data_IF_681765285744
#
_entry.id   IF_681765285744
#
_cell.length_a   1.000
_cell.length_b   1.000
_cell.length_c   1.000
_cell.angle_alpha   90.00
_cell.angle_beta   90.00
_cell.angle_gamma   90.00
#
_symmetry.space_group_name_H-M   'P 1'
#
loop_
_entity.id
_entity.type
_entity.pdbx_description
1 polymer ?
#
# COMPACT_ATOMS: atom_id res chain seq x y z
N UNK A 1 30.12 -21.77 4.38
CA UNK A 1 29.76 -20.19 4.25
C UNK A 1 28.48 -20.72 4.07
N UNK A 2 27.66 -18.99 5.31
CA UNK A 2 26.04 -19.51 5.65
C UNK A 2 25.48 -18.73 4.30
N UNK A 3 24.32 -18.95 3.23
CA UNK A 3 24.00 -18.73 2.87
C UNK A 3 22.89 -17.24 2.81
N UNK A 4 22.35 -17.20 4.22
CA UNK A 4 21.81 -16.25 4.97
C UNK A 4 22.69 -14.87 4.79
N UNK A 5 24.27 -14.80 4.82
CA UNK A 5 24.84 -13.63 4.93
C UNK A 5 24.14 -12.72 3.21
N UNK A 6 23.99 -13.58 2.54
CA UNK A 6 23.63 -13.13 1.05
C UNK A 6 22.17 -12.40 0.88
N UNK A 7 21.09 -12.74 2.31
CA UNK A 7 19.43 -12.76 2.44
C UNK A 7 19.58 -10.63 2.72
N UNK A 8 19.78 -10.04 1.80
CA UNK A 8 18.83 -8.41 1.60
C UNK A 8 17.60 -8.47 1.86
N UNK A 9 17.41 -7.96 3.60
CA UNK A 9 15.98 -7.33 3.60
C UNK A 9 15.35 -6.66 2.40
N UNK A 10 14.17 -6.85 1.61
CA UNK A 10 13.58 -6.06 1.04
C UNK A 10 13.47 -4.52 1.73
N UNK A 11 13.35 -3.31 1.18
CA UNK A 11 13.15 -2.20 1.67
C UNK A 11 11.81 -1.45 0.56
N UNK A 12 10.71 -1.28 1.63
CA UNK A 12 9.80 -0.59 0.85
C UNK A 12 9.41 0.67 1.77
N UNK A 13 8.97 1.48 0.96
CA UNK A 13 8.62 2.87 1.61
C UNK A 13 6.93 2.80 1.40
N UNK A 14 6.32 3.35 2.48
CA UNK A 14 5.00 3.51 2.83
C UNK A 14 4.16 4.64 1.91
N UNK A 15 3.28 5.09 2.71
CA UNK A 15 2.53 6.11 2.20
C UNK A 15 2.65 7.13 0.83
N UNK A 16 2.95 6.32 -0.28
CA UNK A 16 3.27 6.70 -1.66
C UNK A 16 1.66 7.55 -2.35
N UNK A 17 1.80 8.55 -2.53
CA UNK A 17 0.68 9.25 -3.37
C UNK A 17 0.35 10.46 -2.19
N UNK A 18 0.44 10.13 -1.07
CA UNK A 18 0.02 11.09 0.30
C UNK A 18 0.07 12.66 0.01
N UNK A 19 1.83 12.86 -0.70
CA UNK A 19 2.32 14.23 -0.53
C UNK A 19 3.50 14.02 -1.45
N UNK A 20 3.22 15.38 -2.36
CA UNK A 20 4.28 15.23 -3.53
C UNK A 20 6.13 15.47 -3.02
N UNK A 21 5.92 16.12 -2.01
CA UNK A 21 7.46 16.39 -1.58
C UNK A 21 7.68 14.85 -1.15
N UNK A 22 7.04 13.88 -0.54
CA UNK A 22 7.60 12.74 0.32
C UNK A 22 8.25 11.95 -1.45
N UNK A 23 6.94 11.69 -1.96
CA UNK A 23 6.49 11.00 -3.36
C UNK A 23 7.95 11.47 -4.16
N UNK A 24 8.27 12.55 -4.29
CA UNK A 24 9.51 12.81 -5.06
C UNK A 24 10.78 12.25 -4.47
N UNK A 25 10.65 12.57 -2.91
CA UNK A 25 12.22 11.78 -2.15
C UNK A 25 11.83 10.58 -2.35
N UNK A 26 11.32 9.73 -2.39
CA UNK A 26 10.29 8.10 -2.79
C UNK A 26 11.42 7.88 -3.80
N UNK A 27 10.58 8.29 -5.08
CA UNK A 27 11.17 8.26 -6.19
C UNK A 27 12.79 8.30 -6.85
N UNK A 28 13.31 9.38 -5.91
CA UNK A 28 14.53 9.36 -6.10
C UNK A 28 15.33 8.47 -5.63
N UNK A 29 14.74 7.83 -4.48
CA UNK A 29 15.38 6.73 -3.86
C UNK A 29 15.45 5.10 -4.75
N UNK A 30 14.33 5.61 -5.32
CA UNK A 30 13.90 3.98 -6.35
C UNK A 30 14.67 4.40 -7.65
N UNK A 31 15.19 5.22 -7.78
CA UNK A 31 16.23 5.65 -9.03
C UNK A 31 17.57 5.03 -8.55
N UNK A 32 17.88 5.20 -7.23
CA UNK A 32 19.57 5.45 -6.68
C UNK A 32 19.71 3.64 -6.26
N UNK A 33 18.34 3.03 -6.33
CA UNK A 33 18.50 1.55 -5.97
C UNK A 33 18.68 1.33 -3.98
N UNK A 34 17.88 2.73 -3.74
CA UNK A 34 18.25 2.82 -1.56
C UNK A 34 17.21 2.10 -1.40
N UNK A 35 16.11 1.51 -1.88
CA UNK A 35 14.72 0.77 -1.82
C UNK A 35 14.00 0.51 -2.89
N UNK A 36 13.32 -0.70 -2.54
CA UNK A 36 13.16 -1.52 -3.13
C UNK A 36 11.82 -1.75 -3.73
N UNK A 37 10.85 -0.90 -3.08
CA UNK A 37 9.28 -0.48 -3.65
C UNK A 37 8.59 -0.07 -2.92
N UNK A 38 7.63 0.33 -3.09
CA UNK A 38 7.08 1.49 -2.83
C UNK A 38 5.14 1.26 -2.28
N UNK A 39 4.34 1.11 -0.77
CA UNK A 39 3.50 1.03 -1.18
C UNK A 39 2.27 1.75 -1.08
N UNK A 40 1.38 2.20 -2.26
CA UNK A 40 0.97 3.54 -2.00
C UNK A 40 -0.96 3.55 -2.20
N UNK A 41 -1.19 4.78 -1.77
CA UNK A 41 -2.27 4.78 -1.59
C UNK A 41 -2.95 4.90 -3.08
N UNK A 42 -3.81 4.20 -3.82
CA UNK A 42 -4.22 3.81 -5.19
C UNK A 42 -5.40 5.04 -5.69
N UNK A 43 -5.78 5.18 -4.68
CA UNK A 43 -6.98 6.76 -4.45
C UNK A 43 -6.20 8.18 -4.66
N UNK A 44 -4.96 8.40 -4.25
CA UNK A 44 -4.80 9.86 -4.57
C UNK A 44 -3.51 9.99 -5.21
N UNK A 45 -3.32 8.55 -5.95
CA UNK A 45 -1.88 8.86 -6.82
C UNK A 45 -2.55 9.41 -8.27
N UNK A 46 -1.36 10.31 -8.77
CA UNK A 46 -1.95 11.09 -9.64
C UNK A 46 -1.54 10.20 -10.93
N UNK A 47 -1.70 10.54 -12.13
CA UNK A 47 -1.22 10.44 -13.60
C UNK A 47 0.35 10.21 -13.69
N UNK A 48 1.33 11.29 -13.49
CA UNK A 48 2.24 11.69 -13.21
C UNK A 48 3.19 10.63 -12.67
N UNK A 49 3.28 10.91 -11.40
CA UNK A 49 3.47 9.58 -10.49
C UNK A 49 3.34 8.35 -10.72
N UNK A 50 1.73 7.92 -10.98
CA UNK A 50 1.69 6.59 -12.05
C UNK A 50 2.29 6.11 -12.81
N UNK A 51 2.93 7.12 -14.13
CA UNK A 51 3.78 6.24 -15.04
C UNK A 51 5.08 6.62 -14.34
N UNK A 52 5.37 7.83 -13.50
CA UNK A 52 6.89 6.90 -13.28
C UNK A 52 7.28 5.99 -12.25
N UNK A 53 6.26 5.53 -11.72
CA UNK A 53 6.26 4.35 -11.04
C UNK A 53 6.58 2.92 -12.19
N UNK A 54 5.71 2.93 -13.52
CA UNK A 54 5.38 1.85 -14.27
C UNK A 54 6.49 1.90 -14.65
N UNK A 55 7.42 3.41 -15.29
CA UNK A 55 8.68 2.81 -16.08
C UNK A 55 9.95 2.37 -14.84
N UNK A 56 9.50 3.05 -13.35
CA UNK A 56 10.76 2.61 -12.77
C UNK A 56 10.59 0.68 -12.66
N UNK A 57 9.32 0.55 -12.77
CA UNK A 57 9.08 -1.13 -12.43
C UNK A 57 9.52 -1.96 -13.71
N UNK A 58 9.53 -1.24 -15.01
CA UNK A 58 10.30 -1.89 -16.62
C UNK A 58 11.94 -1.76 -16.32
N UNK A 59 12.30 -0.73 -15.51
CA UNK A 59 13.68 -0.24 -15.93
C UNK A 59 14.85 -0.77 -14.26
N UNK A 60 14.08 -0.77 -13.68
CA UNK A 60 14.76 -1.02 -12.13
C UNK A 60 13.70 -1.88 -11.56
N UNK A 61 13.25 -2.50 -12.31
CA UNK A 61 12.54 -4.17 -11.44
C UNK A 61 11.94 -3.40 -9.91
N UNK A 62 11.27 -2.30 -9.87
CA UNK A 62 10.81 -2.22 -8.41
C UNK A 62 9.44 -2.89 -8.11
N UNK A 63 8.90 -3.20 -6.73
CA UNK A 63 7.97 -3.40 -6.39
C UNK A 63 6.84 -2.41 -6.02
N UNK A 64 5.47 -2.45 -6.45
CA UNK A 64 4.43 -1.44 -6.21
C UNK A 64 3.58 -2.34 -5.36
N UNK A 65 3.17 -2.19 -4.52
CA UNK A 65 2.27 -2.80 -3.57
C UNK A 65 1.10 -1.42 -3.45
N UNK A 66 0.05 -1.86 -2.68
CA UNK A 66 -1.29 -1.58 -2.07
C UNK A 66 -1.77 -1.29 -0.76
N UNK A 67 -1.24 -0.05 -0.41
CA UNK A 67 -1.31 0.72 0.50
C UNK A 67 -2.72 0.62 1.23
N UNK A 68 -3.33 -0.66 1.60
CA UNK A 68 -4.84 -0.12 2.15
C UNK A 68 -5.46 0.46 2.81
N UNK A 69 -6.20 2.10 2.88
CA UNK A 69 -6.50 2.84 3.20
C UNK A 69 -7.52 2.56 3.85
N UNK A 70 -8.02 2.70 5.34
CA UNK A 70 -9.51 2.76 6.31
C UNK A 70 -9.78 3.26 6.79
N UNK A 71 -8.89 4.75 7.16
CA UNK A 71 -8.27 5.69 8.39
C UNK A 71 -7.60 7.15 7.97
N UNK A 72 -7.55 7.07 6.87
CA UNK A 72 -7.54 8.35 6.09
C UNK A 72 -7.86 9.00 4.86
N UNK A 73 -8.92 10.08 5.74
CA UNK A 73 -9.84 10.78 4.43
C UNK A 73 -10.93 11.29 5.15
N UNK A 74 -11.86 11.89 4.81
CA UNK A 74 -13.38 12.64 5.36
C UNK A 74 -14.18 11.53 5.32
N UNK A 75 -14.41 11.91 6.23
CA UNK A 75 -15.90 10.40 7.15
C UNK A 75 -15.23 8.78 7.18
N UNK A 76 -13.77 8.38 7.32
CA UNK A 76 -12.96 7.74 7.29
C UNK A 76 -12.53 7.76 9.37
N UNK A 77 -13.10 6.44 10.05
CA UNK A 77 -12.91 6.56 11.57
C UNK A 77 -11.25 7.24 11.53
N UNK A 78 -10.89 7.28 12.67
CA UNK A 78 -9.64 7.05 13.38
C UNK A 78 -9.19 5.92 13.35
N UNK A 79 -7.38 5.48 13.64
CA UNK A 79 -7.25 4.00 14.07
C UNK A 79 -7.84 3.57 15.15
N UNK A 80 -7.77 4.51 15.96
CA UNK A 80 -8.26 3.65 17.47
C UNK A 80 -9.49 3.47 17.36
N UNK A 81 -10.45 4.09 16.77
CA UNK A 81 -11.61 3.84 16.82
C UNK A 81 -12.18 2.16 15.64
N UNK A 82 -11.25 2.36 14.65
CA UNK A 82 -11.69 1.35 13.70
C UNK A 82 -11.15 0.01 14.31
N UNK A 83 -9.46 0.02 15.23
CA UNK A 83 -9.02 -1.17 16.07
C UNK A 83 -10.45 -1.31 17.45
N UNK A 84 -11.48 -0.77 17.94
CA UNK A 84 -11.84 -0.26 18.67
C UNK A 84 -13.16 -1.55 18.11
N UNK A 85 -13.31 -1.29 17.07
CA UNK A 85 -14.52 -1.77 16.49
C UNK A 85 -14.44 -2.99 15.46
N UNK A 86 -13.29 -3.32 15.72
CA UNK A 86 -12.35 -4.59 15.12
C UNK A 86 -12.68 -6.00 16.29
N UNK A 87 -11.53 -5.21 17.65
CA UNK A 87 -11.88 -6.39 18.37
C UNK A 87 -12.95 -6.57 19.15
N UNK A 88 -14.22 -5.44 19.18
CA UNK A 88 -15.17 -5.72 19.68
C UNK A 88 -16.12 -6.57 18.55
N UNK A 89 -16.27 -6.84 17.24
CA UNK A 89 -16.32 -7.23 16.48
C UNK A 89 -17.71 -6.45 15.98
N UNK A 90 -17.92 -5.34 16.14
CA UNK A 90 -18.77 -4.25 15.33
C UNK A 90 -18.28 -3.80 14.18
N UNK A 91 -17.05 -3.58 13.55
CA UNK A 91 -16.96 -3.92 12.42
C UNK A 91 -17.54 -4.54 11.49
N UNK A 92 -18.02 -3.89 10.28
CA UNK A 92 -19.37 -3.54 8.91
C UNK A 92 -17.80 -4.37 8.02
N UNK A 93 -18.20 -6.22 8.41
CA UNK A 93 -16.78 -6.59 6.89
C UNK A 93 -17.55 -6.46 5.57
N UNK A 94 -18.60 -5.66 5.05
CA UNK A 94 -18.71 -5.92 3.73
C UNK A 94 -18.48 -4.28 3.43
N UNK A 95 -18.08 -3.35 4.30
CA UNK A 95 -17.51 -2.10 4.17
C UNK A 95 -15.95 -2.41 3.66
N UNK A 96 -15.62 -3.14 4.70
CA UNK A 96 -13.99 -3.76 4.87
C UNK A 96 -13.93 -3.72 3.14
N UNK A 97 -14.67 -5.13 2.80
CA UNK A 97 -14.45 -6.22 1.20
C UNK A 97 -14.29 -5.37 0.36
N UNK A 98 -15.34 -4.06 0.16
CA UNK A 98 -16.16 -3.36 -0.70
C UNK A 98 -15.17 -2.09 -0.55
N UNK A 99 -14.40 -1.69 -0.08
CA UNK A 99 -13.16 -1.07 -0.23
C UNK A 99 -12.03 -1.54 -0.59
N UNK A 100 -11.44 -2.52 -0.35
CA UNK A 100 -10.25 -3.30 -0.72
C UNK A 100 -11.27 -3.60 -1.77
N UNK A 101 -11.95 -4.27 -1.97
CA UNK A 101 -12.39 -4.36 -3.56
C UNK A 101 -11.87 -2.93 -4.59
N UNK A 102 -12.56 -1.84 -3.76
CA UNK A 102 -12.80 -0.72 -4.81
C UNK A 102 -11.31 -0.28 -4.94
N UNK A 103 -10.01 -0.24 -3.76
CA UNK A 103 -9.10 0.35 -4.26
C UNK A 103 -7.97 -0.82 -4.58
N UNK A 104 -8.57 -2.03 -4.75
CA UNK A 104 -7.42 -2.89 -5.74
C UNK A 104 -7.91 -2.31 -7.70
N UNK A 105 -9.35 -2.32 -7.50
CA UNK A 105 -10.00 -1.95 -8.85
C UNK A 105 -9.18 -0.42 -9.03
N UNK A 106 -9.17 0.03 -8.37
CA UNK A 106 -8.47 1.84 -8.63
C UNK A 106 -6.68 1.36 -9.14
N UNK A 107 -6.25 0.60 -8.50
CA UNK A 107 -4.98 0.06 -8.50
C UNK A 107 -4.89 -0.35 -10.10
N UNK A 108 -5.65 -1.58 -10.36
CA UNK A 108 -5.55 -2.18 -11.53
C UNK A 108 -5.61 -1.18 -12.52
N UNK A 109 -6.83 -0.34 -12.60
CA UNK A 109 -6.94 0.24 -13.45
C UNK A 109 -6.07 1.57 -14.16
N UNK A 110 -5.09 2.48 -12.79
CA UNK A 110 -3.91 2.62 -13.28
C UNK A 110 -2.76 1.84 -13.49
N UNK A 111 -2.32 0.92 -13.09
CA UNK A 111 -1.14 0.36 -13.43
C UNK A 111 -1.15 -0.55 -14.81
N UNK A 112 -2.44 -1.37 -14.99
CA UNK A 112 -2.83 -2.23 -15.73
C UNK A 112 -2.45 -3.64 -15.30
N UNK A 113 -2.16 -4.13 -13.97
CA UNK A 113 -2.06 -5.10 -13.47
C UNK A 113 -2.41 -5.13 -11.89
N UNK A 114 -2.11 -6.09 -11.28
CA UNK A 114 -2.44 -6.38 -9.92
C UNK A 114 -1.30 -6.09 -8.89
N UNK A 115 -1.49 -5.16 -7.50
CA UNK A 115 -0.22 -5.06 -6.21
C UNK A 115 0.89 -6.50 -6.56
N UNK A 116 2.11 -5.89 -6.40
CA UNK A 116 2.90 -7.15 -5.67
C UNK A 116 2.66 -7.32 -4.60
N UNK A 117 2.75 -6.68 -3.85
CA UNK A 117 1.74 -7.18 -2.30
C UNK A 117 1.01 -6.15 -1.65
N UNK A 118 0.29 -6.31 -0.57
CA UNK A 118 -0.48 -5.58 -0.32
C UNK A 118 -0.06 -5.50 1.05
N UNK A 119 -0.20 -3.95 2.12
CA UNK A 119 0.15 -3.83 3.56
C UNK A 119 -1.19 -2.82 3.91
N UNK A 120 -1.25 -2.38 4.77
CA UNK A 120 -2.11 -1.01 5.70
C UNK A 120 -1.44 -0.03 6.27
N UNK A 121 -2.35 1.08 5.34
CA UNK A 121 -1.95 1.98 6.27
C UNK A 121 -2.24 2.32 8.14
N UNK A 122 -1.06 2.88 8.68
CA UNK A 122 -1.46 2.41 10.05
C UNK A 122 -1.49 1.09 10.58
N UNK A 123 -0.90 0.05 9.78
CA UNK A 123 -1.39 -1.68 9.56
C UNK A 123 -2.74 -2.13 9.94
N UNK A 124 -3.66 -1.28 9.31
CA UNK A 124 -5.16 -1.72 9.50
C UNK A 124 -5.17 -3.17 9.41
N UNK A 125 -4.77 -3.75 8.23
CA UNK A 125 -4.13 -4.81 7.64
C UNK A 125 -4.39 -5.77 8.76
N UNK A 126 -3.75 -5.32 9.49
CA UNK A 126 -3.25 -6.69 10.56
C UNK A 126 -4.23 -7.42 11.81
N UNK A 127 -5.92 -5.72 11.42
CA UNK A 127 -6.56 -5.72 12.61
C UNK A 127 -7.48 -6.97 12.63
N UNK A 128 -8.08 -7.49 13.98
CA UNK A 128 -9.19 -8.65 14.31
C UNK A 128 -10.11 -7.98 12.97
N UNK A 129 -10.80 -9.59 12.25
CA UNK A 129 -11.45 -9.47 10.94
C UNK A 129 -11.32 -8.87 9.60
N UNK A 130 -10.31 -7.86 9.93
CA UNK A 130 -9.95 -7.10 8.83
C UNK A 130 -8.81 -8.24 8.11
N UNK A 131 -7.72 -8.66 9.05
CA UNK A 131 -6.68 -9.91 8.47
C UNK A 131 -7.54 -10.82 8.01
N UNK A 132 -8.50 -11.40 7.90
CA UNK A 132 -9.18 -12.45 7.70
C UNK A 132 -10.08 -11.76 6.05
N UNK A 133 -10.51 -10.77 5.69
CA UNK A 133 -10.88 -10.25 4.52
C UNK A 133 -9.18 -9.86 3.82
N UNK A 134 -8.67 -9.39 4.28
CA UNK A 134 -7.10 -9.30 3.54
C UNK A 134 -5.98 -10.65 3.32
N UNK A 135 -6.24 -11.49 3.55
CA UNK A 135 -5.90 -12.83 3.68
C UNK A 135 -6.64 -13.89 2.61
N UNK A 136 -7.59 -13.48 2.28
CA UNK A 136 -8.34 -14.25 1.05
C UNK A 136 -8.29 -13.68 -0.06
#
# INVERSE_FOLDING_TARGET
>A
MSKLSNISAIKIADDFGADQFHDDAMLTLLEDGKIDGVSIFSELLNEENTRKLKNLKDTHSIQIGLHFNLTSGDGLPNVSELLRNAISRSLDVDYVVDSLVSQLNIFQSKFGYLPDFLDGHQHVHSFPLINQVVSK
#
